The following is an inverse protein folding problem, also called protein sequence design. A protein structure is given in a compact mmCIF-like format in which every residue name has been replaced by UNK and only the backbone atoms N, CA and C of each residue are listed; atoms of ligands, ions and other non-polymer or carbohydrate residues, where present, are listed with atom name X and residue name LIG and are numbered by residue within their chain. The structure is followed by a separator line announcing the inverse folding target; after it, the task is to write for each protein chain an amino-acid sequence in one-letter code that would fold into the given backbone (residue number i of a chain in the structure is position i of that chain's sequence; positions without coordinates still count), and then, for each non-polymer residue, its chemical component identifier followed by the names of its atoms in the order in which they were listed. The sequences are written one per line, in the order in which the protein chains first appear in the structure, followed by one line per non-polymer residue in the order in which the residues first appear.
data_IF_943925319964
#
_entry.id   IF_943925319964
#
_cell.length_a   1.000
_cell.length_b   1.000
_cell.length_c   1.000
_cell.angle_alpha   90.00
_cell.angle_beta   90.00
_cell.angle_gamma   90.00
#
_symmetry.space_group_name_H-M   'P 1'
#
loop_
_entity.id
_entity.type
_entity.pdbx_description
1 polymer ?
#
# COMPACT_ATOMS: atom_id res chain seq x y z
N UNK A 1 2.31 -16.61 2.45
CA UNK A 1 2.89 -15.30 2.35
C UNK A 1 1.92 -14.34 0.63
N UNK A 2 1.19 -13.43 1.09
CA UNK A 2 0.39 -12.48 -0.38
C UNK A 2 0.90 -11.61 -0.74
N UNK A 3 1.59 -12.00 -2.03
CA UNK A 3 2.10 -11.18 -2.83
C UNK A 3 1.63 -10.83 -4.20
N UNK A 4 0.70 -11.43 -4.28
CA UNK A 4 -0.90 -11.61 -5.33
C UNK A 4 -0.93 -9.97 -5.95
N UNK A 5 -0.52 -8.94 -5.40
CA UNK A 5 -0.32 -7.74 -5.61
C UNK A 5 0.67 -6.92 -6.34
N UNK A 6 2.01 -7.97 -5.92
CA UNK A 6 3.79 -7.32 -5.64
C UNK A 6 4.14 -7.45 -7.33
N UNK A 7 4.60 -6.45 -7.87
CA UNK A 7 5.13 -6.01 -9.20
C UNK A 7 6.72 -5.65 -9.25
N UNK A 8 7.46 -6.43 -9.81
CA UNK A 8 8.79 -6.08 -10.54
C UNK A 8 8.42 -4.83 -10.96
N UNK A 9 9.49 -3.76 -10.28
CA UNK A 9 9.85 -2.62 -11.00
C UNK A 9 10.49 -2.57 -12.39
N UNK A 10 10.15 -2.06 -13.32
CA UNK A 10 11.00 -1.96 -15.09
C UNK A 10 11.73 -0.58 -14.92
N UNK A 11 12.76 -0.35 -14.59
CA UNK A 11 13.35 1.08 -14.55
C UNK A 11 13.22 2.12 -14.62
N UNK A 12 11.74 2.72 -13.81
CA UNK A 12 11.40 4.12 -13.51
C UNK A 12 10.52 4.10 -12.46
N UNK A 13 10.54 4.95 -11.35
CA UNK A 13 10.47 4.75 -9.96
C UNK A 13 8.80 4.88 -9.00
N UNK A 14 8.29 3.82 -10.47
CA UNK A 14 6.72 3.84 -10.23
C UNK A 14 5.98 2.48 -10.86
N UNK A 15 5.29 2.21 -10.32
CA UNK A 15 4.38 1.05 -11.26
C UNK A 15 2.92 1.56 -11.24
N UNK A 16 2.22 1.18 -12.42
CA UNK A 16 0.23 1.51 -12.14
C UNK A 16 -0.21 0.29 -12.74
N UNK A 17 -1.25 0.10 -11.19
CA UNK A 17 -2.28 -0.73 -11.21
C UNK A 17 -3.48 -0.96 -12.20
N UNK A 18 -3.77 -1.43 -13.34
CA UNK A 18 -5.21 -1.41 -14.16
C UNK A 18 -5.83 -2.34 -13.14
N UNK A 19 -7.34 -1.67 -13.01
CA UNK A 19 -7.98 -3.02 -12.07
C UNK A 19 -7.84 -3.83 -10.59
N UNK A 20 -8.81 -4.18 -10.01
CA UNK A 20 -8.48 -4.71 -8.83
C UNK A 20 -8.90 -4.46 -7.51
N UNK A 21 -9.14 -5.12 -6.49
CA UNK A 21 -9.98 -4.57 -5.09
C UNK A 21 -8.58 -4.12 -4.29
N UNK A 22 -8.61 -2.50 -4.16
CA UNK A 22 -7.05 -2.49 -3.46
C UNK A 22 -7.52 -1.70 -2.11
N UNK A 23 -7.05 -2.58 -0.85
CA UNK A 23 -7.21 -2.52 0.78
C UNK A 23 -6.96 -0.95 1.15
N UNK A 24 -8.23 -0.27 0.70
CA UNK A 24 -8.24 1.27 1.00
C UNK A 24 -7.56 1.98 2.24
N UNK A 25 -7.68 0.90 3.11
CA UNK A 25 -6.87 1.38 4.62
C UNK A 25 -5.79 1.69 4.61
N UNK A 26 -5.03 0.94 3.93
CA UNK A 26 -3.33 0.59 3.83
C UNK A 26 -2.92 1.33 3.21
N UNK A 27 -3.56 1.61 1.89
CA UNK A 27 -3.01 1.97 0.54
C UNK A 27 -3.01 3.25 0.51
N UNK A 28 -2.00 4.27 -0.26
CA UNK A 28 -1.23 5.44 0.48
C UNK A 28 -2.50 7.17 -0.49
N UNK A 29 -2.38 7.76 -0.66
CA UNK A 29 -2.83 8.69 -0.68
C UNK A 29 -3.01 9.00 -2.45
N UNK A 30 -1.84 8.64 -2.96
CA UNK A 30 -1.57 8.99 -3.91
C UNK A 30 -1.73 7.52 -4.97
N UNK A 31 -1.52 6.60 -3.98
CA UNK A 31 -1.75 5.37 -4.68
C UNK A 31 -3.56 5.06 -5.16
N UNK A 32 -3.81 6.09 -4.01
CA UNK A 32 -5.41 5.35 -4.61
C UNK A 32 -6.20 6.27 -5.69
N UNK A 33 -5.31 7.57 -5.53
CA UNK A 33 -5.95 9.22 -6.60
C UNK A 33 -5.49 8.40 -7.89
N UNK A 34 -4.01 8.23 -8.50
CA UNK A 34 -3.69 8.30 -9.57
C UNK A 34 -3.29 6.93 -9.98
N UNK A 35 -3.61 5.50 -8.71
CA UNK A 35 -3.02 4.26 -9.24
C UNK A 35 -1.57 4.71 -9.12
N UNK A 36 -0.92 4.74 -8.67
CA UNK A 36 0.65 5.47 -8.99
C UNK A 36 1.47 4.46 -7.38
N UNK A 37 1.38 3.51 -7.39
CA UNK A 37 2.41 2.93 -6.56
C UNK A 37 4.34 3.22 -6.86
N UNK A 38 4.87 3.48 -5.49
CA UNK A 38 5.98 3.82 -5.83
C UNK A 38 6.55 3.92 -4.12
N UNK A 39 8.15 3.60 -3.89
CA UNK A 39 9.03 3.65 -2.53
C UNK A 39 7.85 4.15 -1.67
N UNK A 40 7.69 5.32 -1.68
CA UNK A 40 6.82 5.94 -0.87
C UNK A 40 5.60 5.34 0.00
N UNK A 41 4.55 5.25 -1.09
CA UNK A 41 3.58 4.49 -1.02
C UNK A 41 3.63 2.81 -0.02
N UNK A 42 4.77 2.46 -0.27
CA UNK A 42 5.40 1.19 0.19
C UNK A 42 5.62 1.62 1.75
N UNK A 43 6.07 2.48 2.16
CA UNK A 43 6.51 2.71 3.32
C UNK A 43 5.38 3.29 4.32
N UNK A 44 4.51 3.91 3.55
CA UNK A 44 2.45 4.65 4.16
C UNK A 44 2.27 3.20 4.90
N UNK A 45 2.20 1.83 3.74
CA UNK A 45 1.21 0.77 4.20
C UNK A 45 2.48 -0.35 5.10
N UNK A 46 3.79 0.15 5.24
CA UNK A 46 4.53 -0.01 6.66
C UNK A 46 4.32 0.40 7.59
N UNK A 47 3.97 1.78 7.36
CA UNK A 47 3.60 2.81 8.93
C UNK A 47 2.34 2.25 9.12
N UNK A 48 1.37 1.86 8.52
CA UNK A 48 -0.12 1.19 9.40
C UNK A 48 -0.04 -0.14 9.55
N UNK A 49 1.41 -0.79 9.12
CA UNK A 49 1.27 -2.19 9.74
C UNK A 49 1.61 -1.85 11.08
N UNK A 50 3.26 -1.20 10.74
CA UNK A 50 3.68 -0.68 12.76
C UNK A 50 3.08 -0.28 13.36
N UNK A 51 1.67 0.63 13.50
CA UNK A 51 0.83 0.92 14.21
C UNK A 51 0.00 0.00 15.12
N UNK A 52 -0.50 -1.23 13.50
CA UNK A 52 -1.49 -2.13 13.62
C UNK A 52 -1.04 -2.88 15.03
N UNK A 53 0.77 -3.07 14.68
CA UNK A 53 1.65 -3.99 15.92
C UNK A 53 1.44 -3.49 17.10
N UNK A 54 1.62 -2.60 17.46
CA UNK A 54 1.32 -1.37 18.55
C UNK A 54 0.64 -1.42 19.24
N UNK A 55 -0.97 -1.01 18.68
CA UNK A 55 -2.24 -1.33 18.58
C UNK A 55 -2.77 -2.30 19.15
N UNK A 56 -1.92 -3.53 19.16
CA UNK A 56 -2.40 -4.66 19.25
C UNK A 56 -3.15 -5.39 18.59
N UNK A 57 -3.80 -5.06 17.02
CA UNK A 57 -4.07 -5.05 16.04
C UNK A 57 -5.81 -4.87 16.38
N UNK A 58 -5.87 -3.49 16.99
CA UNK A 58 -6.84 -2.56 16.69
C UNK A 58 -7.27 -2.09 15.44
N UNK A 59 -8.18 -1.66 14.84
CA UNK A 59 -8.85 -1.44 13.43
C UNK A 59 -8.33 0.04 13.07
N UNK A 60 -7.53 0.01 12.08
CA UNK A 60 -6.90 1.00 11.73
C UNK A 60 -8.27 2.51 11.13
N UNK A 61 -8.31 3.70 11.69
CA UNK A 61 -8.93 4.64 11.39
C UNK A 61 -10.69 4.48 12.06
N UNK A 62 -10.75 3.87 13.01
CA UNK A 62 -12.00 3.94 13.90
C UNK A 62 -11.91 4.19 15.18
#
# INVERSE_FOLDING_TARGET
ADFGLSREIDDGDSYTTKGGKIPIRWTAIEAIDYRKFTSASDVWSFGVLCWEVVSFGERPFW
#
